data_IF_638841407310
#
_entry.id   IF_638841407310
#
_cell.length_a   1.000
_cell.length_b   1.000
_cell.length_c   1.000
_cell.angle_alpha   90.00
_cell.angle_beta   90.00
_cell.angle_gamma   90.00
#
_symmetry.space_group_name_H-M   'P 1'
#
loop_
_entity.id
_entity.type
_entity.pdbx_description
1 polymer ?
#
# COMPACT_ATOMS: atom_id res chain seq x y z
N UNK A 1 13.00 -12.82 9.44
CA UNK A 1 12.82 -11.52 7.72
C UNK A 1 11.59 -11.51 7.71
N UNK A 2 10.86 -10.35 7.57
CA UNK A 2 9.65 -10.38 6.66
C UNK A 2 10.20 -10.16 5.45
N UNK A 3 8.83 -11.06 4.39
CA UNK A 3 8.70 -10.91 3.00
C UNK A 3 7.38 -11.43 2.80
N UNK A 4 6.90 -9.80 1.89
CA UNK A 4 5.88 -9.95 1.89
C UNK A 4 5.42 -8.71 0.61
N UNK A 5 4.06 -7.90 0.81
CA UNK A 5 3.64 -7.67 0.20
C UNK A 5 2.53 -6.73 0.41
N UNK A 6 2.26 -5.42 -0.21
CA UNK A 6 0.63 -4.80 0.24
C UNK A 6 -0.31 -5.01 -0.48
N UNK A 7 -1.59 -5.29 0.19
CA UNK A 7 -2.93 -5.82 -0.06
C UNK A 7 -3.46 -4.38 -0.61
N UNK A 8 -4.39 -4.20 -2.07
CA UNK A 8 -5.38 -3.49 -2.86
C UNK A 8 -6.44 -4.24 -2.63
N UNK A 9 -7.34 -3.92 -2.41
CA UNK A 9 -9.00 -4.50 -2.45
C UNK A 9 -9.23 -5.69 -3.98
N UNK A 10 -9.21 -6.75 -3.93
CA UNK A 10 -8.90 -7.62 -4.98
C UNK A 10 -10.23 -7.45 -6.15
N UNK A 11 -11.13 -6.48 -5.91
CA UNK A 11 -12.11 -6.07 -7.03
C UNK A 11 -13.04 -4.79 -6.66
N UNK A 12 -12.61 -3.83 -7.24
CA UNK A 12 -13.36 -2.38 -7.15
C UNK A 12 -14.89 -2.92 -6.43
N UNK A 13 -15.18 -3.69 -7.04
CA UNK A 13 -16.54 -4.43 -6.32
C UNK A 13 -16.61 -5.55 -5.65
N UNK A 14 -16.41 -5.09 -4.39
CA UNK A 14 -16.09 -6.11 -3.19
C UNK A 14 -17.02 -7.00 -3.61
N UNK A 15 -19.15 -7.03 -3.34
CA UNK A 15 -19.43 -8.02 -2.96
C UNK A 15 -19.19 -9.56 -4.45
N UNK A 16 -18.11 -9.06 -5.35
CA UNK A 16 -18.02 -9.98 -6.23
C UNK A 16 -16.86 -10.53 -5.67
N UNK A 17 -15.85 -10.29 -4.79
CA UNK A 17 -15.09 -11.30 -3.89
C UNK A 17 -15.64 -12.64 -3.21
N UNK A 18 -15.15 -13.56 -3.43
CA UNK A 18 -15.55 -14.90 -3.05
C UNK A 18 -14.91 -15.35 -2.00
N UNK A 19 -14.59 -16.02 -0.80
CA UNK A 19 -13.77 -16.46 0.27
C UNK A 19 -12.76 -17.14 -0.18
N UNK A 20 -13.06 -17.71 -1.22
CA UNK A 20 -11.92 -18.70 -2.22
C UNK A 20 -11.20 -17.92 -2.90
N UNK A 21 -11.60 -16.74 -3.59
CA UNK A 21 -10.47 -16.09 -4.15
C UNK A 21 -9.26 -15.19 -2.67
N UNK A 22 -10.13 -15.23 -2.07
CA UNK A 22 -9.50 -14.60 -0.52
C UNK A 22 -7.89 -15.83 -0.26
N UNK A 23 -8.59 -16.64 0.01
CA UNK A 23 -8.15 -18.07 -0.04
C UNK A 23 -6.68 -18.40 -1.01
N UNK A 24 -7.05 -17.97 -2.13
CA UNK A 24 -6.68 -18.01 -3.41
C UNK A 24 -5.30 -17.45 -3.54
N UNK A 25 -4.94 -15.78 -2.97
CA UNK A 25 -4.62 -15.14 -3.06
C UNK A 25 -3.57 -15.32 -1.74
N UNK A 26 -3.88 -15.85 -0.77
CA UNK A 26 -2.86 -15.89 0.34
C UNK A 26 -1.73 -17.08 -0.10
N UNK A 27 -2.76 -18.03 -0.45
CA UNK A 27 -2.08 -19.63 -0.82
C UNK A 27 -1.04 -18.98 -1.91
N UNK A 28 -1.34 -18.25 -3.08
CA UNK A 28 -0.56 -17.86 -4.21
C UNK A 28 0.96 -16.88 -3.22
N UNK A 29 0.49 -16.16 -2.05
CA UNK A 29 1.79 -15.64 -1.42
C UNK A 29 2.29 -16.38 -0.65
N UNK A 30 1.99 -17.26 0.22
CA UNK A 30 3.02 -17.98 1.00
C UNK A 30 4.02 -19.35 -0.59
N UNK A 31 3.43 -19.64 -1.64
CA UNK A 31 3.88 -20.50 -2.66
C UNK A 31 5.12 -19.24 -3.14
N UNK A 32 4.57 -18.41 -3.05
CA UNK A 32 5.65 -16.75 -3.46
C UNK A 32 6.52 -16.94 -2.12
N UNK A 33 6.36 -17.57 -1.23
CA UNK A 33 7.60 -17.78 0.22
C UNK A 33 7.44 -16.19 1.01
N UNK A 34 6.58 -15.26 0.88
CA UNK A 34 6.01 -14.76 1.66
C UNK A 34 5.35 -14.59 2.88
N UNK A 35 5.50 -14.35 4.02
CA UNK A 35 5.30 -14.87 5.58
C UNK A 35 4.26 -13.60 5.90
N UNK A 36 4.58 -12.37 5.62
CA UNK A 36 2.99 -11.24 6.01
C UNK A 36 2.74 -10.58 4.88
N UNK A 37 1.32 -9.99 4.91
CA UNK A 37 0.62 -9.61 3.88
C UNK A 37 0.02 -7.82 4.62
N UNK A 38 0.49 -6.42 3.86
CA UNK A 38 0.24 -5.71 4.44
C UNK A 38 -1.41 -5.21 4.14
N UNK A 39 -2.31 -5.10 4.78
CA UNK A 39 -3.95 -4.27 4.54
C UNK A 39 -3.68 -2.90 4.45
N UNK A 40 -4.14 -2.31 3.29
CA UNK A 40 -3.10 -1.06 2.59
C UNK A 40 -4.37 0.16 3.26
N UNK A 41 -4.45 1.09 4.26
CA UNK A 41 -4.91 2.04 4.54
C UNK A 41 -5.43 2.69 3.53
N UNK A 42 -5.17 3.18 2.13
CA UNK A 42 -6.33 3.50 1.20
C UNK A 42 -7.38 2.42 0.74
N UNK A 43 -7.57 1.31 1.25
CA UNK A 43 -8.40 0.60 0.82
C UNK A 43 -9.32 0.02 1.51
N UNK A 44 -10.15 -0.97 2.03
CA UNK A 44 -10.78 -1.71 2.61
C UNK A 44 -10.44 -2.48 3.55
N UNK A 45 -11.45 -2.37 4.40
CA UNK A 45 -11.01 -4.01 5.75
C UNK A 45 -11.36 -5.07 5.07
N UNK A 46 -10.97 -6.22 4.36
CA UNK A 46 -10.86 -7.41 3.79
C UNK A 46 -12.00 -8.10 4.79
N UNK A 47 -12.78 -9.40 4.29
CA UNK A 47 -13.45 -10.42 4.74
C UNK A 47 -13.43 -10.91 6.12
N UNK A 48 -13.70 -11.81 6.50
CA UNK A 48 -12.97 -12.96 7.48
C UNK A 48 -12.54 -13.92 6.59
N UNK A 49 -13.02 -14.63 5.66
CA UNK A 49 -12.12 -15.53 4.82
C UNK A 49 -10.60 -15.14 4.64
N UNK A 50 -10.31 -13.43 4.49
CA UNK A 50 -8.46 -13.28 3.95
C UNK A 50 -8.10 -13.66 5.72
N UNK A 51 -8.64 -12.99 6.87
CA UNK A 51 -7.57 -13.59 8.15
C UNK A 51 -7.62 -14.62 8.27
N UNK A 52 -8.86 -15.54 8.32
CA UNK A 52 -8.83 -17.11 8.02
C UNK A 52 -7.69 -17.74 7.41
N UNK A 53 -7.85 -17.37 6.04
CA UNK A 53 -6.81 -17.66 5.03
C UNK A 53 -5.16 -17.25 5.23
N UNK A 54 -5.24 -16.24 6.22
CA UNK A 54 -3.51 -15.83 6.75
C UNK A 54 -3.35 -16.95 8.12
N UNK A 55 -4.32 -17.11 8.58
CA UNK A 55 -4.22 -18.06 9.79
C UNK A 55 -3.93 -19.54 9.35
N UNK A 56 -4.44 -19.81 8.63
CA UNK A 56 -4.79 -21.15 8.33
C UNK A 56 -3.01 -21.69 7.61
N UNK A 57 -2.89 -20.69 7.01
CA UNK A 57 -1.23 -20.17 6.34
C UNK A 57 -0.05 -19.96 6.59
N UNK A 58 -0.48 -19.63 8.09
CA UNK A 58 1.07 -18.70 8.59
C UNK A 58 1.33 -17.75 8.51
N UNK A 59 0.28 -16.55 7.36
CA UNK A 59 1.19 -15.34 7.37
C UNK A 59 0.29 -14.24 7.94
N UNK A 60 1.53 -13.98 8.24
CA UNK A 60 1.17 -12.10 9.00
C UNK A 60 0.43 -11.28 8.64
N UNK A 61 -0.53 -10.36 9.66
CA UNK A 61 -0.99 -9.11 8.48
C UNK A 61 -0.88 -8.13 9.52
N UNK A 62 -0.06 -7.01 8.46
CA UNK A 62 0.30 -5.46 8.79
C UNK A 62 -1.50 -4.90 8.83
N UNK A 63 -1.82 -4.35 9.57
CA UNK A 63 -3.29 -4.31 8.98
C UNK A 63 -3.21 -2.37 9.46
N UNK A 64 -3.42 -1.80 8.41
CA UNK A 64 -3.58 -0.27 8.54
C UNK A 64 -5.60 0.05 8.76
N UNK A 65 -5.41 1.09 9.39
CA UNK A 65 -6.78 1.87 9.59
C UNK A 65 -7.11 2.43 7.90
N UNK A 66 -8.16 2.48 7.93
CA UNK A 66 -8.66 3.04 6.43
C UNK A 66 -8.36 4.75 6.06
N UNK A 67 -7.08 4.58 6.68
CA UNK A 67 -6.39 6.28 6.45
C UNK A 67 -5.21 6.31 5.24
N UNK A 68 -5.57 7.26 4.25
CA UNK A 68 -3.90 7.58 2.98
C UNK A 68 -3.74 8.44 2.53
N UNK A 69 -2.85 8.99 2.78
CA UNK A 69 -2.24 10.12 1.83
C UNK A 69 -3.32 11.30 1.92
N UNK A 70 -3.28 11.67 3.40
CA UNK A 70 -4.27 13.02 3.62
C UNK A 70 -4.55 13.47 4.55
N UNK A 71 -5.32 14.51 5.11
CA UNK A 71 -5.53 14.82 6.59
C UNK A 71 -6.82 14.88 7.19
N UNK A 72 -7.16 14.31 7.66
CA UNK A 72 -8.89 14.08 8.61
C UNK A 72 -8.79 15.24 9.61
N UNK A 73 -10.17 15.40 9.51
CA UNK A 73 -11.18 16.56 10.83
C UNK A 73 -10.88 15.81 12.27
N UNK A 74 -10.61 16.64 13.35
CA UNK A 74 -10.41 16.68 14.20
C UNK A 74 -11.78 17.21 15.69
N UNK A 75 -12.76 17.24 14.56
CA UNK A 75 -13.63 17.53 15.61
C UNK A 75 -14.37 16.28 16.17
N UNK A 76 -15.10 16.65 17.65
CA UNK A 76 -15.59 15.62 18.63
C UNK A 76 -16.39 14.34 17.60
N UNK A 77 -16.88 15.00 16.96
CA UNK A 77 -17.90 13.85 15.99
C UNK A 77 -17.27 13.12 15.12
N UNK A 78 -16.31 13.25 13.68
CA UNK A 78 -15.07 12.29 13.15
C UNK A 78 -14.74 11.82 14.99
N UNK A 79 -14.14 12.09 15.39
CA UNK A 79 -12.91 11.69 16.04
C UNK A 79 -13.84 10.14 16.69
N UNK A 80 -15.16 10.62 17.57
CA UNK A 80 -15.95 9.93 18.39
C UNK A 80 -16.46 8.38 17.05
N UNK A 81 -16.76 8.83 15.45
CA UNK A 81 -17.42 8.84 14.38
C UNK A 81 -16.14 7.02 14.06
N UNK A 82 -14.76 7.64 13.88
CA UNK A 82 -13.09 6.56 13.95
C UNK A 82 -13.05 5.67 14.95
N UNK A 83 -12.90 6.62 16.30
CA UNK A 83 -12.92 5.54 17.68
C UNK A 83 -14.03 4.19 17.37
N UNK A 84 -15.35 4.42 16.95
CA UNK A 84 -16.42 3.41 16.84
C UNK A 84 -15.80 2.53 15.69
N UNK A 85 -15.36 3.03 14.68
CA UNK A 85 -14.78 1.98 13.39
C UNK A 85 -13.12 1.12 13.81
N UNK A 86 -12.48 1.90 14.66
CA UNK A 86 -11.46 1.19 15.31
C UNK A 86 -12.14 -0.04 17.07
N UNK A 87 -13.34 0.55 17.45
CA UNK A 87 -13.64 -0.53 18.31
C UNK A 87 -13.90 -1.85 17.28
N UNK A 88 -15.09 -1.99 16.28
CA UNK A 88 -15.72 -2.56 15.91
C UNK A 88 -14.82 -3.47 14.83
N UNK A 89 -13.63 -2.95 13.89
CA UNK A 89 -12.39 -3.77 12.92
C UNK A 89 -11.59 -4.67 14.74
N UNK A 90 -10.87 -4.10 15.17
CA UNK A 90 -10.11 -4.62 16.46
C UNK A 90 -11.32 -5.62 17.07
N UNK A 91 -12.60 -5.40 17.54
CA UNK A 91 -12.91 -6.55 18.32
C UNK A 91 -13.28 -7.53 17.27
N UNK A 92 -13.47 -7.39 16.15
CA UNK A 92 -13.79 -8.48 14.62
C UNK A 92 -11.94 -9.29 14.83
N UNK A 93 -11.03 -8.59 14.66
CA UNK A 93 -9.81 -8.55 13.85
C UNK A 93 -9.30 -9.55 15.09
N UNK A 94 -9.13 -8.86 16.54
CA UNK A 94 -7.75 -9.74 17.67
C UNK A 94 -8.18 -11.14 17.99
N UNK A 95 -8.60 -11.37 17.38
CA UNK A 95 -9.07 -12.86 17.45
C UNK A 95 -7.69 -13.62 16.66
N UNK A 96 -7.71 -13.62 15.43
CA UNK A 96 -6.95 -13.24 14.38
C UNK A 96 -5.30 -13.56 14.79
N UNK A 97 -4.65 -14.86 15.11
CA UNK A 97 -3.40 -14.80 15.01
C UNK A 97 -2.48 -14.54 14.79
N UNK A 98 -3.06 -13.94 12.76
CA UNK A 98 -2.24 -13.46 11.87
C UNK A 98 -1.89 -11.88 12.22
N UNK A 99 -2.95 -11.32 12.87
CA UNK A 99 -2.48 -9.74 13.51
C UNK A 99 -1.51 -9.79 13.88
N UNK A 100 -0.30 -9.28 13.20
CA UNK A 100 0.89 -8.86 13.86
C UNK A 100 1.13 -7.05 14.42
N UNK A 101 0.47 -6.20 13.72
CA UNK A 101 0.71 -5.15 14.12
C UNK A 101 -0.37 -3.89 13.15
N UNK A 102 -1.19 -3.34 14.12
CA UNK A 102 -2.03 -1.93 13.77
C UNK A 102 -1.40 -0.78 13.24
N UNK A 103 -1.27 0.17 11.93
CA UNK A 103 -0.81 0.79 11.45
C UNK A 103 -2.17 2.15 11.54
N UNK A 104 -1.46 3.38 12.27
CA UNK A 104 -2.65 4.19 11.99
C UNK A 104 -2.92 4.96 10.64
N UNK A 105 -2.54 4.92 9.52
CA UNK A 105 -2.34 5.68 8.22
C UNK A 105 -1.46 5.29 7.31
N UNK A 106 -1.87 5.42 6.17
CA UNK A 106 -0.44 5.23 5.05
C UNK A 106 0.23 6.83 4.74
N UNK A 107 0.96 7.20 5.21
CA UNK A 107 1.73 8.31 3.85
C UNK A 107 1.02 9.52 5.06
N UNK A 108 0.24 10.27 5.71
CA UNK A 108 0.02 11.02 6.30
C UNK A 108 0.56 12.15 6.66
N UNK A 109 1.72 11.39 7.73
CA UNK A 109 3.13 12.30 8.30
C UNK A 109 3.98 12.61 7.24
N UNK A 110 4.00 11.73 6.33
CA UNK A 110 5.35 11.83 5.21
C UNK A 110 4.98 13.08 4.66
N UNK A 111 3.32 12.91 3.72
CA UNK A 111 2.66 13.80 3.07
C UNK A 111 2.88 15.09 4.08
N UNK A 112 2.68 15.51 4.74
CA UNK A 112 2.29 16.84 5.93
C UNK A 112 3.63 17.40 5.90
N UNK A 113 4.95 16.84 5.90
CA UNK A 113 6.49 17.25 6.26
C UNK A 113 6.74 17.31 4.98
N UNK A 114 6.72 16.23 4.16
CA UNK A 114 7.26 16.38 3.43
C UNK A 114 6.76 16.53 1.58
N UNK A 115 5.64 16.65 1.52
CA UNK A 115 5.07 17.14 -0.07
C UNK A 115 4.41 18.32 -0.28
N UNK A 116 4.75 18.88 1.01
CA UNK A 116 4.39 20.48 0.48
C UNK A 116 3.11 20.79 0.20
N UNK A 117 2.26 20.11 1.25
CA UNK A 117 0.54 20.62 1.09
C UNK A 117 0.46 21.41 1.62
N UNK A 118 1.18 22.55 3.05
CA UNK A 118 1.14 23.49 3.02
C UNK A 118 1.32 24.68 1.94
N UNK A 119 1.85 24.62 1.13
CA UNK A 119 1.79 25.62 -0.09
C UNK A 119 0.75 25.07 -1.47
N UNK A 120 0.91 23.76 -1.69
CA UNK A 120 -0.16 23.47 -2.25
C UNK A 120 -1.84 23.75 -1.81
N UNK A 121 -2.15 23.84 -0.87
CA UNK A 121 -3.44 24.25 -0.69
C UNK A 121 -3.43 25.23 0.29
N UNK A 122 -2.57 26.40 0.04
CA UNK A 122 -2.47 27.50 0.50
C UNK A 122 -2.95 27.48 2.08
N UNK A 123 -2.26 26.54 3.25
CA UNK A 123 -2.41 26.97 4.50
C UNK A 123 -1.84 27.54 5.02
N UNK A 124 -2.71 28.91 6.25
CA UNK A 124 -2.11 29.56 6.98
C UNK A 124 -1.55 28.74 7.88
N UNK A 125 -0.36 29.51 8.32
CA UNK A 125 -0.07 28.94 9.99
C UNK A 125 -0.88 28.60 10.98
N UNK A 126 -2.24 28.88 10.79
CA UNK A 126 -3.18 29.15 11.78
C UNK A 126 -3.81 27.16 11.59
N UNK A 127 -4.20 27.54 10.49
CA UNK A 127 -4.84 26.18 9.45
C UNK A 127 -3.67 24.98 9.53
N UNK A 128 -2.64 25.33 9.22
CA UNK A 128 -1.29 24.61 9.38
C UNK A 128 -1.25 23.55 10.75
N UNK A 129 -1.56 24.66 12.22
CA UNK A 129 -1.38 24.35 13.61
C UNK A 129 -2.33 23.14 13.78
N UNK A 130 -3.81 23.99 13.54
CA UNK A 130 -5.21 22.73 13.57
C UNK A 130 -4.62 21.77 13.06
N UNK A 131 -4.73 21.73 11.80
CA UNK A 131 -4.36 20.51 10.54
C UNK A 131 -3.69 19.06 11.53
N UNK A 132 -2.63 19.96 11.55
CA UNK A 132 -1.35 18.81 12.67
C UNK A 132 -1.81 18.43 13.91
N UNK A 133 -2.66 19.37 14.57
CA UNK A 133 -3.31 19.45 15.82
C UNK A 133 -4.15 18.08 15.60
N UNK A 134 -5.14 18.01 14.82
CA UNK A 134 -6.15 16.88 14.66
C UNK A 134 -6.11 15.41 13.71
N UNK A 135 -4.17 15.78 13.48
CA UNK A 135 -3.50 14.62 12.81
C UNK A 135 -3.19 14.05 14.57
N UNK A 136 -2.93 14.77 14.99
CA UNK A 136 -2.32 13.99 16.37
C UNK A 136 -3.29 13.73 17.40
N UNK A 137 -4.34 13.72 17.43
CA UNK A 137 -5.48 13.76 18.22
C UNK A 137 -6.00 12.65 18.01
N UNK A 138 -6.05 12.22 16.29
CA UNK A 138 -6.71 10.76 15.37
C UNK A 138 -5.45 9.54 15.79
N UNK A 139 -4.76 10.35 15.57
CA UNK A 139 -3.86 8.80 15.34
C UNK A 139 -2.24 8.97 16.68
N UNK A 140 -2.09 9.36 17.82
CA UNK A 140 -0.90 9.69 18.17
C UNK A 140 -1.85 9.71 19.73
N UNK A 141 -3.29 10.02 19.73
CA UNK A 141 -4.14 10.25 21.22
C UNK A 141 -5.30 8.81 21.01
N UNK A 142 -6.51 9.27 20.15
CA UNK A 142 -7.01 8.62 20.19
C UNK A 142 -7.26 7.11 19.77
N UNK A 143 -6.36 6.87 18.55
CA UNK A 143 -6.49 5.47 18.25
C UNK A 143 -5.49 4.22 19.51
N UNK A 144 -4.30 4.90 19.81
CA UNK A 144 -3.80 4.41 20.76
C UNK A 144 -4.00 3.80 22.06
N UNK A 145 -4.89 4.84 22.71
CA UNK A 145 -5.67 4.53 23.73
C UNK A 145 -6.74 3.66 23.78
N UNK A 146 -7.31 3.76 22.44
CA UNK A 146 -8.33 2.98 22.44
C UNK A 146 -7.90 1.33 21.85
N UNK A 147 -7.06 1.42 21.10
CA UNK A 147 -6.33 -0.23 21.18
C UNK A 147 -5.42 -0.42 22.97
N UNK A 148 -5.27 -0.12 23.69
CA UNK A 148 -4.71 0.17 24.86
C UNK A 148 -5.55 -0.35 25.84
N UNK A 149 -7.19 0.22 25.73
CA UNK A 149 -8.39 -0.15 26.18
C UNK A 149 -8.92 -1.83 26.08
N UNK A 150 -8.89 -2.07 24.69
CA UNK A 150 -9.44 -2.97 24.06
C UNK A 150 -8.09 -4.68 24.14
N UNK A 151 -7.13 -4.02 23.56
CA UNK A 151 -5.98 -5.06 23.92
C UNK A 151 -4.99 -5.02 25.13
N UNK A 152 -5.70 -4.80 26.14
CA UNK A 152 -4.26 -4.24 27.49
C UNK A 152 -3.42 -5.07 27.62
N UNK A 153 -3.42 -6.31 27.14
CA UNK A 153 -2.15 -7.58 27.15
C UNK A 153 -1.21 -7.25 26.31
N UNK A 154 -1.25 -6.42 25.39
CA UNK A 154 -0.40 -6.67 24.67
C UNK A 154 0.18 -5.36 24.33
N UNK A 155 1.63 -5.27 23.67
CA UNK A 155 2.36 -3.85 24.03
C UNK A 155 3.24 -3.80 22.79
N UNK A 156 3.12 -2.44 22.20
CA UNK A 156 4.16 -2.31 21.24
C UNK A 156 3.14 -2.77 19.80
N UNK A 157 2.08 -2.53 19.63
CA UNK A 157 1.36 -3.25 18.48
C UNK A 157 1.14 -2.47 17.53
N UNK A 158 0.98 -1.01 17.90
CA UNK A 158 0.53 0.37 16.84
C UNK A 158 1.74 1.07 16.57
N UNK A 159 1.51 1.62 15.13
CA UNK A 159 2.40 2.09 14.47
C UNK A 159 1.57 3.15 13.75
N UNK A 160 2.02 4.63 14.41
CA UNK A 160 1.09 5.54 13.85
C UNK A 160 0.58 5.88 12.75
N UNK A 161 1.83 5.77 11.98
CA UNK A 161 2.28 6.17 10.44
C UNK A 161 3.14 5.33 9.24
N UNK A 162 2.70 4.82 8.35
CA UNK A 162 3.56 3.91 7.79
C UNK A 162 3.89 4.79 6.18
N UNK A 163 4.89 5.46 5.98
CA UNK A 163 6.07 4.93 6.72
C UNK A 163 6.66 6.27 8.01
N UNK A 164 7.37 5.95 8.81
CA UNK A 164 7.88 6.72 9.48
C UNK A 164 8.96 7.73 9.02
N UNK A 165 9.92 7.18 7.98
CA UNK A 165 10.53 8.31 7.47
C UNK A 165 10.62 7.77 6.01
N UNK A 166 10.03 8.25 5.16
CA UNK A 166 9.51 8.51 3.76
C UNK A 166 11.51 8.51 3.46
N UNK A 167 11.31 7.99 1.85
CA UNK A 167 12.61 7.70 0.99
C UNK A 167 13.31 9.50 0.71
N UNK A 168 14.38 9.36 0.19
CA UNK A 168 15.31 11.22 0.30
C UNK A 168 15.97 11.51 1.71
N UNK A 169 15.40 10.96 2.42
CA UNK A 169 15.98 11.27 3.96
C UNK A 169 16.94 10.40 4.66
N UNK A 170 18.00 10.52 4.88
CA UNK A 170 18.88 9.73 5.46
C UNK A 170 18.62 9.05 6.42
N UNK A 171 18.06 9.24 7.78
CA UNK A 171 17.53 8.42 8.49
C UNK A 171 16.42 7.11 8.06
N UNK A 172 15.57 7.66 7.01
CA UNK A 172 14.94 6.51 6.52
C UNK A 172 15.50 5.09 6.03
N UNK A 173 16.79 4.96 5.84
CA UNK A 173 18.19 3.63 5.93
C UNK A 173 18.27 3.10 7.35
N UNK A 174 17.98 3.74 8.43
CA UNK A 174 18.60 3.36 9.99
C UNK A 174 17.27 3.68 11.35
N UNK A 175 16.46 4.33 10.71
CA UNK A 175 15.53 4.23 11.54
C UNK A 175 13.51 3.89 11.15
N UNK A 176 13.08 3.01 11.86
CA UNK A 176 11.32 2.91 11.45
C UNK A 176 11.19 1.89 10.15
N UNK A 177 10.20 2.25 9.57
CA UNK A 177 9.84 1.49 8.10
C UNK A 177 10.35 2.98 7.41
N UNK A 178 10.20 2.28 6.25
CA UNK A 178 10.35 3.19 4.66
C UNK A 178 9.87 2.87 3.55
N UNK A 179 9.14 3.71 2.88
CA UNK A 179 8.47 3.60 1.89
C UNK A 179 9.78 4.36 0.75
N UNK A 180 10.24 3.28 -0.10
CA UNK A 180 11.18 4.01 -1.19
C UNK A 180 10.67 3.91 -2.61
N UNK A 181 10.36 4.91 -2.98
CA UNK A 181 9.87 4.94 -4.29
C UNK A 181 10.62 5.91 -5.40
N UNK A 182 12.46 5.74 -4.79
CA UNK A 182 13.52 6.35 -6.06
C UNK A 182 13.47 5.53 -7.24
N UNK A 183 13.01 4.43 -7.25
CA UNK A 183 12.93 3.67 -8.64
C UNK A 183 12.05 4.24 -9.42
N UNK A 184 10.49 3.99 -9.24
CA UNK A 184 9.25 4.01 -9.87
C UNK A 184 9.29 5.70 -9.94
N UNK A 185 9.15 6.70 -9.31
CA UNK A 185 8.82 7.85 -9.17
C UNK A 185 9.97 8.33 -9.45
N UNK A 186 11.37 8.50 -8.69
CA UNK A 186 12.23 9.25 -8.87
C UNK A 186 13.65 8.38 -10.11
N UNK A 187 13.17 7.68 -10.74
CA UNK A 187 13.75 7.12 -11.96
C UNK A 187 14.91 6.50 -11.48
N UNK A 188 15.44 6.13 -10.65
CA UNK A 188 16.22 5.04 -10.27
C UNK A 188 17.27 4.05 -10.64
N UNK A 189 17.95 3.68 -11.24
CA UNK A 189 18.69 2.41 -12.04
C UNK A 189 17.62 1.28 -10.35
N UNK A 190 17.37 -0.39 -11.02
CA UNK A 190 16.98 -0.90 -9.47
C UNK A 190 17.95 -1.47 -8.81
N UNK A 191 19.46 -1.33 -9.45
CA UNK A 191 20.62 -1.50 -8.56
C UNK A 191 20.65 -0.64 -7.09
N UNK A 192 19.69 0.61 -7.15
CA UNK A 192 20.12 0.77 -6.16
C UNK A 192 19.17 0.42 -5.02
N UNK A 193 18.18 -0.50 -5.27
CA UNK A 193 17.38 -1.63 -4.33
C UNK A 193 18.62 -2.17 -3.12
N UNK A 194 19.78 -2.66 -4.26
CA UNK A 194 20.54 -3.29 -2.90
C UNK A 194 21.38 -2.11 -1.97
N UNK A 195 21.64 -1.31 -2.25
CA UNK A 195 22.22 0.41 -1.41
C UNK A 195 21.64 0.79 -0.46
N UNK A 196 20.20 1.02 -0.79
CA UNK A 196 19.17 1.53 0.02
C UNK A 196 18.00 0.53 0.54
N UNK A 197 19.17 -0.28 1.62
CA UNK A 197 17.97 -1.12 2.44
C UNK A 197 17.77 -0.22 3.64
N UNK A 198 16.85 0.14 3.99
CA UNK A 198 16.61 0.63 5.15
C UNK A 198 15.85 -0.85 6.14
N UNK A 199 15.56 -0.60 7.32
CA UNK A 199 15.29 -1.62 8.66
C UNK A 199 14.30 -2.54 7.96
N UNK A 200 13.23 -1.95 7.85
CA UNK A 200 11.73 -2.36 6.97
C UNK A 200 11.49 -1.62 5.85
N UNK A 201 11.23 -2.08 5.24
CA UNK A 201 10.84 -1.68 3.33
C UNK A 201 9.72 -1.97 3.90
N UNK A 202 8.25 -1.34 3.61
CA UNK A 202 7.19 -1.59 3.26
C UNK A 202 6.56 -0.64 2.56
N UNK A 203 7.28 0.06 1.49
CA UNK A 203 6.60 -0.11 0.47
C UNK A 203 8.25 0.35 -0.70
N UNK A 204 8.14 -0.23 -1.49
CA UNK A 204 8.87 -0.28 -2.80
C UNK A 204 8.05 -0.93 -4.35
N UNK A 205 8.50 -0.68 -5.27
CA UNK A 205 8.28 -1.07 -6.34
C UNK A 205 8.23 -0.87 -7.94
N UNK A 206 8.01 -1.76 -8.48
CA UNK A 206 7.91 -0.91 -10.08
C UNK A 206 6.52 -2.04 -10.80
N UNK A 207 6.09 -1.51 -11.57
CA UNK A 207 5.30 -1.42 -12.36
C UNK A 207 4.96 -2.50 -13.84
N UNK A 208 4.73 -4.05 -13.44
CA UNK A 208 4.41 -4.57 -14.67
C UNK A 208 3.18 -4.39 -15.52
N UNK A 209 3.22 -4.71 -16.59
CA UNK A 209 1.59 -4.71 -17.35
C UNK A 209 0.88 -5.87 -16.56
N UNK A 210 -0.66 -5.71 -16.50
CA UNK A 210 -0.87 -7.14 -16.63
C UNK A 210 -1.18 -8.39 -17.50
N UNK A 211 -1.17 -9.39 -17.27
CA UNK A 211 -1.05 -10.46 -18.18
C UNK A 211 -2.79 -10.44 -19.17
N UNK A 212 -2.28 -10.99 -20.25
CA UNK A 212 -2.60 -10.88 -21.65
C UNK A 212 -4.61 -11.23 -21.06
N UNK A 213 -4.66 -12.49 -20.64
CA UNK A 213 -5.88 -13.28 -20.32
C UNK A 213 -6.67 -12.18 -19.22
N UNK A 214 -5.97 -11.39 -18.46
CA UNK A 214 -6.51 -10.37 -17.64
C UNK A 214 -7.38 -9.39 -18.82
N UNK A 215 -6.10 -8.57 -19.56
CA UNK A 215 -6.64 -7.66 -20.50
C UNK A 215 -8.02 -7.96 -21.36
N UNK A 216 -7.83 -9.38 -21.98
CA UNK A 216 -9.07 -10.32 -22.64
C UNK A 216 -10.19 -9.91 -21.61
N UNK A 217 -9.71 -9.86 -20.39
CA UNK A 217 -11.55 -10.07 -19.74
C UNK A 217 -11.65 -8.42 -19.74
N UNK A 218 -11.33 -7.40 -20.10
CA UNK A 218 -11.88 -5.86 -19.43
C UNK A 218 -11.80 -5.58 -21.14
N UNK A 219 -10.88 -5.96 -22.01
CA UNK A 219 -10.37 -5.10 -23.27
C UNK A 219 -11.66 -5.78 -24.28
N UNK A 220 -11.83 -5.16 -25.42
CA UNK A 220 -11.75 -6.08 -26.62
C UNK A 220 -10.89 -6.05 -27.46
N UNK A 221 -10.90 -7.43 -28.24
CA UNK A 221 -9.53 -7.97 -29.18
C UNK A 221 -8.76 -6.87 -29.87
N UNK A 222 -10.31 -5.96 -30.95
CA UNK A 222 -9.16 -4.96 -31.35
C UNK A 222 -8.58 -3.59 -31.00
N UNK A 223 -8.97 -3.67 -29.51
CA UNK A 223 -8.35 -2.87 -28.26
C UNK A 223 -6.86 -3.25 -27.71
N UNK A 224 -6.50 -4.36 -28.03
CA UNK A 224 -5.66 -5.19 -27.34
C UNK A 224 -4.15 -4.86 -28.17
N UNK A 225 -3.91 -3.34 -28.18
CA UNK A 225 -2.55 -2.75 -28.81
C UNK A 225 -2.17 -1.45 -28.46
N UNK A 226 -1.33 -0.78 -28.49
CA UNK A 226 -0.54 0.25 -28.04
C UNK A 226 -1.30 1.70 -28.36
N UNK A 227 -1.83 1.91 -29.23
CA UNK A 227 -2.12 2.77 -29.85
C UNK A 227 -3.84 2.89 -29.57
N UNK A 228 -4.16 1.95 -28.70
CA UNK A 228 -6.00 1.99 -28.97
C UNK A 228 -6.20 2.80 -27.63
N UNK A 229 -7.40 3.70 -27.28
CA UNK A 229 -7.74 4.72 -26.40
C UNK A 229 -8.13 4.48 -25.13
N UNK A 230 -9.14 2.92 -25.58
CA UNK A 230 -8.52 1.97 -24.12
C UNK A 230 -7.76 1.46 -23.42
N UNK A 231 -7.00 0.90 -24.13
CA UNK A 231 -5.69 0.67 -23.60
C UNK A 231 -4.73 1.73 -22.75
N UNK A 232 -4.47 3.14 -23.40
CA UNK A 232 -4.14 4.07 -23.07
C UNK A 232 -4.77 4.48 -21.63
N UNK A 233 -6.14 4.42 -21.71
CA UNK A 233 -7.40 4.87 -20.46
C UNK A 233 -6.95 4.16 -19.33
N UNK A 234 -6.70 3.13 -19.43
CA UNK A 234 -6.19 2.27 -18.12
C UNK A 234 -4.64 2.47 -17.63
N UNK A 235 -3.93 3.81 -18.09
CA UNK A 235 -3.06 4.38 -17.68
C UNK A 235 -3.27 5.34 -16.45
N UNK A 236 -3.26 4.68 -14.69
CA UNK A 236 -3.79 6.03 -14.18
C UNK A 236 -2.00 6.42 -13.22
N UNK A 237 -1.17 5.91 -13.39
CA UNK A 237 0.18 6.78 -13.51
C UNK A 237 0.26 8.13 -14.28
N UNK A 238 0.64 8.83 -14.12
CA UNK A 238 0.84 10.24 -14.97
C UNK A 238 2.25 9.74 -16.04
N UNK A 239 2.63 8.84 -15.77
CA UNK A 239 4.24 8.78 -17.25
C UNK A 239 3.94 6.81 -16.80
N UNK A 240 3.43 5.66 -16.51
CA UNK A 240 3.77 4.63 -16.06
C UNK A 240 4.01 3.99 -16.83
N UNK A 241 3.26 3.44 -18.42
CA UNK A 241 3.83 3.21 -19.40
C UNK A 241 5.08 3.46 -20.07
N UNK A 242 5.21 4.90 -20.00
CA UNK A 242 6.43 5.76 -20.59
C UNK A 242 7.68 5.01 -19.81
N UNK A 243 7.43 5.13 -18.48
CA UNK A 243 8.73 4.99 -17.51
C UNK A 243 8.57 3.58 -17.25
N UNK A 244 7.90 2.16 -17.70
CA UNK A 244 7.76 0.67 -18.41
C UNK A 244 8.76 0.63 -19.14
N UNK A 245 8.43 1.85 -20.28
CA UNK A 245 9.58 1.05 -21.60
C UNK A 245 10.69 1.65 -21.81
N UNK A 246 10.63 3.17 -20.52
CA UNK A 246 12.68 3.72 -20.43
C UNK A 246 13.39 2.58 -19.85
N UNK A 247 12.39 1.72 -18.94
CA UNK A 247 13.14 0.92 -18.11
C UNK A 247 13.87 -0.68 -19.04
N UNK A 248 12.86 -0.84 -19.46
CA UNK A 248 12.50 -1.79 -20.39
C UNK A 248 13.93 -2.09 -21.40
N UNK A 249 14.12 -0.65 -21.82
CA UNK A 249 15.16 -0.48 -22.77
C UNK A 249 16.48 -0.62 -22.53
N UNK A 250 16.38 -0.33 -20.92
CA UNK A 250 17.70 -0.12 -20.07
C UNK A 250 18.11 -1.58 -20.59
N UNK A 251 17.50 -2.86 -20.14
CA UNK A 251 17.83 -4.30 -19.64
C UNK A 251 17.31 -5.34 -20.40
N UNK A 252 16.18 -4.88 -21.96
CA UNK A 252 15.80 -5.90 -22.71
C UNK A 252 15.63 -5.04 -24.32
N UNK A 253 15.49 -6.35 -25.19
CA UNK A 253 15.16 -5.84 -26.30
C UNK A 253 13.83 -5.52 -26.48
N UNK A 254 13.46 -4.26 -25.97
CA UNK A 254 11.78 -3.82 -27.17
C UNK A 254 10.81 -4.39 -27.42
N UNK A 255 10.34 -5.16 -27.30
CA UNK A 255 9.32 -6.03 -28.47
C UNK A 255 8.36 -5.32 -28.99
N UNK A 256 8.40 -5.42 -30.12
CA UNK A 256 7.57 -4.82 -31.14
C UNK A 256 5.98 -5.61 -30.84
N UNK A 257 5.80 -6.57 -30.70
CA UNK A 257 4.41 -7.43 -30.50
C UNK A 257 4.06 -7.32 -29.11
N UNK A 258 2.21 -6.80 -29.42
CA UNK A 258 1.61 -6.51 -27.87
C UNK A 258 1.98 -8.01 -26.87
N UNK A 259 1.87 -8.68 -27.16
CA UNK A 259 1.74 -9.88 -26.21
C UNK A 259 3.30 -10.30 -25.61
N UNK A 260 4.07 -10.42 -26.38
CA UNK A 260 5.28 -10.12 -25.79
C UNK A 260 5.95 -8.95 -25.22
N UNK A 261 5.59 -7.74 -25.66
CA UNK A 261 5.62 -6.41 -24.52
C UNK A 261 5.19 -6.75 -23.33
N UNK A 262 3.69 -7.23 -22.70
CA UNK A 262 3.48 -7.58 -21.25
C UNK A 262 3.86 -8.38 -21.04
N UNK A 263 4.65 -9.45 -21.71
CA UNK A 263 5.20 -10.75 -20.99
C UNK A 263 6.49 -10.06 -20.83
N UNK A 264 7.22 -9.39 -21.26
CA UNK A 264 8.39 -8.90 -20.77
C UNK A 264 8.59 -7.37 -19.60
N UNK A 265 7.42 -6.76 -19.71
CA UNK A 265 7.09 -5.86 -18.54
C UNK A 265 6.99 -6.70 -17.21
N UNK A 266 6.09 -7.66 -17.54
CA UNK A 266 6.34 -8.46 -16.10
C UNK A 266 8.13 -9.01 -15.41
N UNK A 267 8.64 -9.81 -16.74
CA UNK A 267 10.25 -10.02 -16.25
C UNK A 267 10.78 -8.66 -15.91
N UNK A 268 10.28 -7.61 -16.55
CA UNK A 268 11.05 -6.32 -15.71
C UNK A 268 11.00 -6.13 -14.58
N UNK A 269 9.44 -6.18 -14.08
CA UNK A 269 9.01 -6.16 -12.87
C UNK A 269 9.90 -6.69 -11.81
N UNK A 270 10.01 -8.18 -11.95
CA UNK A 270 10.21 -9.37 -11.53
C UNK A 270 11.28 -9.24 -11.34
N UNK A 271 12.40 -8.20 -12.05
CA UNK A 271 14.02 -8.34 -11.84
C UNK A 271 14.15 -6.96 -10.74
N UNK A 272 12.91 -5.90 -10.69
CA UNK A 272 13.49 -5.14 -9.29
C UNK A 272 12.81 -5.45 -8.51
#
# INVERSE_FOLDING_TARGET
FMKGANMVPPDSFLPRVSDSTYFSLVENAKKANMNMLRVWGGGVYFDDAFYEACDANGILVWQDFMFACSMYPGDEKFVENVKQEVIDNVNRLQNHPSIAIWCGNNENDEGWHNWGWQKQFNYSKADSTQIWNDYKKVFHEMIPKTLDSLLPKEKNIYWSSSPSIGWGRKESLTQGDSHYWGVWWGKEPFEIYEKKVGRFMSEYGFQGMPNLETLQKVMRKEDLNFTSEAFKNHQKHPTGYETINEYMERDFVVPKDFEDYLYVSQLLQARG
#
